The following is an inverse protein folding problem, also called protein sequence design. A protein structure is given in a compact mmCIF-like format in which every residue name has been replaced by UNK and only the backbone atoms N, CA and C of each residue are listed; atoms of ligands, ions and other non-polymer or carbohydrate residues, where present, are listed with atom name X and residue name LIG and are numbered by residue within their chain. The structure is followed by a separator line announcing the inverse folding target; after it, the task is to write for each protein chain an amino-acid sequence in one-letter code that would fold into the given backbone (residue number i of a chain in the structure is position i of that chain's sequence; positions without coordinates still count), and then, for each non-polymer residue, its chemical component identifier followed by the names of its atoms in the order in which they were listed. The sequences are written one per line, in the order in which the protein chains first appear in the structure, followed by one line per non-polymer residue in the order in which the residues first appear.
data_IF_737792641043
#
_entry.id   IF_737792641043
#
_cell.length_a   1.000
_cell.length_b   1.000
_cell.length_c   1.000
_cell.angle_alpha   90.00
_cell.angle_beta   90.00
_cell.angle_gamma   90.00
#
_symmetry.space_group_name_H-M   'P 1'
#
loop_
_entity.id
_entity.type
_entity.pdbx_description
1 polymer ?
#
# COMPACT_ATOMS: atom_id res chain seq x y z
N UNK A 1 -36.95 -8.95 -36.89
CA UNK A 1 -37.33 -9.23 -35.47
C UNK A 1 -36.28 -10.25 -34.92
N UNK A 2 -35.54 -10.15 -33.75
CA UNK A 2 -34.91 -10.66 -33.45
C UNK A 2 -35.31 -11.87 -32.74
N UNK A 3 -35.15 -13.40 -32.92
CA UNK A 3 -35.63 -14.08 -32.36
C UNK A 3 -35.31 -14.88 -31.14
N UNK A 4 -36.18 -14.84 -30.14
CA UNK A 4 -35.46 -15.02 -28.82
C UNK A 4 -35.21 -16.27 -28.66
N UNK A 5 -35.38 -17.39 -29.43
CA UNK A 5 -35.43 -18.64 -29.43
C UNK A 5 -34.24 -19.14 -30.51
N UNK A 6 -33.35 -18.45 -31.02
CA UNK A 6 -32.02 -18.96 -31.36
C UNK A 6 -31.02 -18.31 -30.60
N UNK A 7 -30.53 -19.85 -29.91
CA UNK A 7 -30.05 -19.50 -29.07
C UNK A 7 -28.47 -20.36 -29.54
N UNK A 8 -28.31 -20.87 -31.27
CA UNK A 8 -27.40 -21.60 -31.47
C UNK A 8 -26.83 -20.86 -32.88
N UNK A 9 -27.31 -19.78 -33.04
CA UNK A 9 -26.54 -18.76 -33.64
C UNK A 9 -25.18 -17.56 -32.97
N UNK A 10 -25.18 -17.39 -31.77
CA UNK A 10 -24.52 -16.73 -30.67
C UNK A 10 -23.13 -16.99 -30.92
N UNK A 11 -22.81 -18.82 -31.14
CA UNK A 11 -21.51 -19.04 -31.12
C UNK A 11 -20.74 -18.60 -32.50
N UNK A 12 -21.17 -18.60 -33.59
CA UNK A 12 -20.49 -18.28 -34.77
C UNK A 12 -20.76 -16.16 -34.80
N UNK A 13 -20.71 -15.76 -33.88
CA UNK A 13 -20.82 -14.39 -33.83
C UNK A 13 -19.75 -13.85 -33.15
N UNK A 14 -18.04 -13.79 -33.30
CA UNK A 14 -17.01 -13.76 -32.33
C UNK A 14 -17.95 -12.55 -31.09
N UNK A 15 -18.02 -12.51 -30.07
CA UNK A 15 -18.26 -11.50 -28.99
C UNK A 15 -17.31 -10.83 -28.41
N UNK A 16 -17.32 -9.27 -28.93
CA UNK A 16 -16.66 -8.46 -28.16
C UNK A 16 -16.29 -9.20 -26.58
N UNK A 17 -14.99 -8.69 -26.56
CA UNK A 17 -14.06 -9.46 -25.43
C UNK A 17 -15.11 -8.34 -24.03
N UNK A 18 -15.72 -8.34 -23.21
CA UNK A 18 -16.39 -7.63 -22.50
C UNK A 18 -15.30 -7.04 -21.70
N UNK A 19 -15.17 -5.61 -22.10
CA UNK A 19 -13.82 -4.69 -21.54
C UNK A 19 -14.05 -4.81 -19.76
N UNK A 20 -13.05 -4.88 -19.50
CA UNK A 20 -12.58 -4.97 -17.31
C UNK A 20 -11.80 -6.23 -17.38
N UNK A 21 -12.25 -6.83 -16.09
CA UNK A 21 -11.22 -7.55 -15.47
C UNK A 21 -11.67 -8.71 -16.07
N UNK A 22 -10.56 -9.58 -17.01
CA UNK A 22 -10.55 -10.99 -17.22
C UNK A 22 -11.23 -11.68 -16.33
N UNK A 23 -11.84 -12.38 -16.98
CA UNK A 23 -12.85 -13.95 -16.06
C UNK A 23 -11.67 -15.17 -15.63
N UNK A 24 -10.59 -15.06 -15.80
CA UNK A 24 -9.74 -16.15 -15.52
C UNK A 24 -9.13 -16.61 -14.51
N UNK A 25 -10.32 -15.76 -13.04
CA UNK A 25 -10.13 -16.26 -11.36
C UNK A 25 -9.23 -15.86 -11.25
N UNK A 26 -7.95 -15.36 -11.48
CA UNK A 26 -6.75 -15.34 -10.89
C UNK A 26 -5.94 -13.57 -10.85
N UNK A 27 -7.28 -12.36 -11.77
CA UNK A 27 -6.74 -11.30 -11.55
C UNK A 27 -7.44 -11.11 -9.93
N UNK A 28 -6.96 -9.74 -9.38
CA UNK A 28 -7.37 -9.71 -8.18
C UNK A 28 -8.85 -8.43 -8.12
N UNK A 29 -9.60 -8.39 -7.29
CA UNK A 29 -10.43 -7.39 -7.03
C UNK A 29 -10.00 -6.35 -6.69
N UNK A 30 -11.20 -5.30 -6.91
CA UNK A 30 -10.18 -3.80 -6.32
C UNK A 30 -10.07 -3.47 -4.52
N UNK A 31 -11.01 -4.58 -4.10
CA UNK A 31 -11.12 -4.60 -2.34
C UNK A 31 -9.80 -5.51 -2.42
N UNK A 32 -9.53 -6.60 -2.83
CA UNK A 32 -8.76 -7.22 -2.68
C UNK A 32 -7.46 -6.90 -2.63
N UNK A 33 -7.05 -6.07 -4.09
CA UNK A 33 -5.78 -5.22 -4.15
C UNK A 33 -5.30 -4.15 -2.97
N UNK A 34 -6.86 -3.89 -2.06
CA UNK A 34 -7.06 -2.38 -1.17
C UNK A 34 -6.01 -3.21 0.25
N UNK A 35 -6.79 -4.52 -0.04
CA UNK A 35 -6.57 -5.29 1.51
C UNK A 35 -5.18 -6.09 1.55
N UNK A 36 -4.76 -6.39 0.59
CA UNK A 36 -2.94 -6.66 0.21
C UNK A 36 -2.31 -5.43 0.28
N UNK A 37 -2.49 -4.40 0.11
CA UNK A 37 -1.69 -3.13 -0.18
C UNK A 37 -1.66 -2.95 1.82
N UNK A 38 -2.92 -2.60 1.99
CA UNK A 38 -2.94 -2.67 3.68
C UNK A 38 -2.02 -3.87 4.42
N UNK A 39 -2.14 -4.95 4.03
CA UNK A 39 -1.22 -5.92 4.43
C UNK A 39 0.28 -5.65 4.49
N UNK A 40 0.40 -5.28 3.82
CA UNK A 40 1.89 -5.31 2.92
C UNK A 40 2.50 -4.11 3.98
N UNK A 41 1.81 -3.12 3.69
CA UNK A 41 2.27 -1.72 4.64
C UNK A 41 2.15 -1.85 6.20
N UNK A 42 1.37 -2.98 6.71
CA UNK A 42 1.09 -3.51 8.33
C UNK A 42 2.64 -4.41 8.29
N UNK A 43 2.91 -4.74 7.40
CA UNK A 43 4.01 -5.45 7.60
C UNK A 43 5.69 -5.19 7.33
N UNK A 44 5.75 -3.77 6.35
CA UNK A 44 6.01 -2.74 6.22
C UNK A 44 6.87 -2.16 7.27
N UNK A 45 5.47 -1.37 7.87
CA UNK A 45 5.42 -0.16 8.58
C UNK A 45 5.26 -0.53 10.04
N UNK A 46 5.71 0.37 11.03
CA UNK A 46 5.06 0.40 12.10
C UNK A 46 4.56 1.82 12.56
N UNK A 47 3.59 2.02 13.41
CA UNK A 47 2.73 3.07 13.41
C UNK A 47 2.60 3.33 14.67
N UNK A 48 3.28 4.67 14.95
CA UNK A 48 3.27 4.62 16.77
C UNK A 48 2.70 6.04 17.07
N UNK A 49 1.85 6.02 18.37
CA UNK A 49 1.35 7.26 19.22
C UNK A 49 2.45 7.94 19.95
N UNK A 50 2.49 8.77 19.83
CA UNK A 50 3.64 10.23 20.68
C UNK A 50 2.59 11.44 20.94
N UNK A 51 3.03 11.61 22.67
CA UNK A 51 1.97 12.42 22.97
C UNK A 51 3.02 13.80 22.50
N UNK A 52 2.42 15.14 22.25
CA UNK A 52 3.17 16.30 21.75
C UNK A 52 3.82 16.72 22.05
N UNK A 53 4.19 16.43 23.41
CA UNK A 53 5.21 17.06 24.37
C UNK A 53 6.35 16.47 24.11
N UNK A 54 6.37 14.98 23.72
CA UNK A 54 7.48 14.20 23.74
C UNK A 54 8.57 14.48 22.40
N UNK A 55 7.67 14.79 21.16
CA UNK A 55 8.10 14.67 20.15
C UNK A 55 9.56 15.70 20.23
N UNK A 56 9.76 16.92 21.14
CA UNK A 56 11.04 17.94 21.33
C UNK A 56 12.29 16.91 21.41
N UNK A 57 11.82 15.84 22.88
CA UNK A 57 12.63 15.33 23.21
C UNK A 57 13.43 14.17 22.20
N UNK A 58 11.93 13.38 21.60
CA UNK A 58 12.76 12.43 20.33
C UNK A 58 13.77 13.41 19.24
N UNK A 59 13.44 14.60 18.92
CA UNK A 59 14.49 15.08 18.12
C UNK A 59 15.60 15.31 18.82
N UNK A 60 15.83 15.73 19.63
CA UNK A 60 17.19 15.64 20.45
C UNK A 60 17.70 14.35 20.26
N UNK A 61 17.00 13.80 20.75
CA UNK A 61 17.70 11.83 21.02
C UNK A 61 18.85 11.39 19.68
N UNK A 62 17.67 11.71 18.59
CA UNK A 62 18.07 11.49 17.24
C UNK A 62 18.84 12.21 16.65
N UNK A 63 18.92 13.69 17.08
CA UNK A 63 19.78 14.47 16.11
C UNK A 63 20.97 14.43 17.13
N UNK A 64 21.69 13.27 18.13
CA UNK A 64 22.63 13.66 18.84
C UNK A 64 22.92 11.98 19.43
N UNK A 65 23.23 11.31 18.12
CA UNK A 65 22.59 9.21 18.75
C UNK A 65 24.29 9.16 19.43
N UNK A 66 24.43 8.24 20.35
CA UNK A 66 25.42 8.11 21.10
C UNK A 66 26.28 7.52 20.18
N UNK A 67 27.60 7.55 20.47
CA UNK A 67 28.62 6.95 19.57
C UNK A 67 28.74 5.52 19.50
N UNK A 68 28.74 5.19 20.61
CA UNK A 68 29.20 3.74 21.60
C UNK A 68 28.30 2.81 20.80
N UNK A 69 26.72 3.51 19.92
CA UNK A 69 25.51 2.60 19.52
C UNK A 69 26.09 2.02 18.04
N UNK A 70 26.87 2.45 17.51
CA UNK A 70 27.67 2.23 16.45
C UNK A 70 26.16 2.12 15.16
N UNK A 71 25.42 3.09 15.17
CA UNK A 71 24.34 2.86 14.67
C UNK A 71 24.67 3.56 13.03
N UNK A 72 24.02 3.23 11.67
CA UNK A 72 24.15 3.21 10.62
C UNK A 72 23.65 4.45 10.50
N UNK A 73 24.11 5.66 9.60
CA UNK A 73 24.24 7.21 9.73
C UNK A 73 22.78 7.03 8.41
N UNK A 74 22.94 6.26 7.32
CA UNK A 74 21.62 6.36 6.85
C UNK A 74 20.45 5.79 6.85
N UNK A 75 20.95 5.10 8.25
CA UNK A 75 19.26 4.39 9.21
C UNK A 75 18.59 5.66 9.87
N UNK A 76 19.81 6.50 10.45
CA UNK A 76 19.71 7.81 11.16
C UNK A 76 18.90 8.68 10.72
N UNK A 77 19.35 9.08 9.44
CA UNK A 77 18.76 9.99 8.06
C UNK A 77 17.37 10.19 8.14
N UNK A 78 16.89 8.66 8.10
CA UNK A 78 15.19 8.50 7.39
C UNK A 78 14.75 8.50 8.44
N UNK A 79 15.34 8.31 9.88
CA UNK A 79 14.86 8.25 11.17
C UNK A 79 14.25 10.14 11.46
N UNK A 80 15.51 10.55 11.25
CA UNK A 80 15.22 12.46 11.22
C UNK A 80 13.86 12.40 10.27
N UNK A 81 14.05 12.09 8.68
CA UNK A 81 13.52 12.53 8.05
C UNK A 81 11.74 12.26 8.87
N UNK A 82 11.88 11.28 8.67
CA UNK A 82 10.34 10.57 9.20
C UNK A 82 9.80 11.30 10.72
N UNK A 83 10.43 11.27 11.83
CA UNK A 83 9.86 12.53 12.98
C UNK A 83 10.17 13.72 12.66
N UNK A 84 11.09 14.47 11.74
CA UNK A 84 10.76 15.84 11.86
C UNK A 84 9.85 16.27 10.96
N UNK A 85 9.53 15.44 9.72
CA UNK A 85 8.07 15.20 8.83
C UNK A 85 6.90 15.31 9.59
N UNK A 86 6.52 14.50 10.37
CA UNK A 86 5.71 13.54 11.31
C UNK A 86 5.33 14.95 12.49
N UNK A 87 6.02 15.78 12.44
CA UNK A 87 5.79 17.22 13.92
C UNK A 87 5.78 18.45 13.01
N UNK A 88 5.09 18.85 11.98
CA UNK A 88 4.94 20.11 11.21
C UNK A 88 3.49 20.24 11.30
#
# INVERSE_FOLDING_TARGET
MKDTLDDRTVDFIPQKPKRGRPSTGRAMTAAEKQAAYRARKAALTVTVTFNREDINTLKRLIGNPDPSLNLDEATIERLMEAVFQAAK
#
